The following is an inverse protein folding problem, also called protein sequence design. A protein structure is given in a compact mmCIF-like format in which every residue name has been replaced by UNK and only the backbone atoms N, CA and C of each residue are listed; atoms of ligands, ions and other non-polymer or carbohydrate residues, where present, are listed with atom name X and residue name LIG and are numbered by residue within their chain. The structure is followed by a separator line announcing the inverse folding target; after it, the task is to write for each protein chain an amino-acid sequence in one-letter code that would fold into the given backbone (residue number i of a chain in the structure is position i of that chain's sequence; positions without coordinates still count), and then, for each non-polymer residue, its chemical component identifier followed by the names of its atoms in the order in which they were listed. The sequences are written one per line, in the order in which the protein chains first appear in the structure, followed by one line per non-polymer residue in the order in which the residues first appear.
data_IF_500258781950
#
_entry.id   IF_500258781950
#
_cell.length_a   1.000
_cell.length_b   1.000
_cell.length_c   1.000
_cell.angle_alpha   90.00
_cell.angle_beta   90.00
_cell.angle_gamma   90.00
#
_symmetry.space_group_name_H-M   'P 1'
#
loop_
_entity.id
_entity.type
_entity.pdbx_description
1 polymer ?
#
# COMPACT_ATOMS: atom_id res chain seq x y z
N UNK A 1 -70.49 67.31 -29.22
CA UNK A 1 -71.02 67.49 -27.88
C UNK A 1 -69.47 66.79 -26.92
N UNK A 2 -68.59 67.27 -26.95
CA UNK A 2 -68.19 68.23 -25.39
C UNK A 2 -68.09 67.32 -24.49
N UNK A 3 -67.07 66.86 -23.91
CA UNK A 3 -66.03 67.88 -23.69
C UNK A 3 -65.02 67.33 -22.95
N UNK A 4 -63.50 68.15 -23.72
CA UNK A 4 -62.36 67.98 -22.92
C UNK A 4 -62.53 68.14 -21.68
N UNK A 5 -61.44 67.71 -20.45
CA UNK A 5 -60.75 68.53 -19.83
C UNK A 5 -59.67 68.20 -19.13
N UNK A 6 -59.03 69.11 -20.21
CA UNK A 6 -57.19 69.39 -19.56
C UNK A 6 -57.42 69.87 -18.07
N UNK A 7 -56.40 69.15 -17.20
CA UNK A 7 -56.36 69.18 -15.98
C UNK A 7 -54.50 70.03 -16.30
N UNK A 8 -54.29 71.06 -16.05
CA UNK A 8 -53.31 71.70 -15.89
C UNK A 8 -52.62 71.54 -14.56
N UNK A 9 -51.39 70.93 -14.61
CA UNK A 9 -49.95 70.79 -13.94
C UNK A 9 -49.41 72.30 -13.63
N UNK A 10 -49.95 73.05 -12.90
CA UNK A 10 -49.29 74.28 -12.45
C UNK A 10 -48.35 73.96 -11.43
N UNK A 11 -46.92 74.14 -12.07
CA UNK A 11 -45.82 74.52 -11.37
C UNK A 11 -45.76 75.90 -9.89
N UNK A 12 -45.30 75.24 -8.90
CA UNK A 12 -45.76 75.88 -7.99
C UNK A 12 -44.01 75.60 -7.44
N UNK A 13 -43.13 76.18 -7.57
CA UNK A 13 -42.06 76.29 -6.96
C UNK A 13 -42.12 77.33 -5.17
N UNK A 14 -42.18 76.66 -4.02
CA UNK A 14 -41.96 76.94 -2.90
C UNK A 14 -42.92 76.51 -2.21
N UNK A 15 -42.69 75.98 -0.95
CA UNK A 15 -42.97 75.78 0.66
C UNK A 15 -44.29 74.79 0.12
N UNK A 16 -43.77 73.38 0.73
CA UNK A 16 -45.01 72.33 1.42
C UNK A 16 -44.24 72.38 3.01
N UNK A 17 -45.60 72.67 4.24
CA UNK A 17 -45.19 72.39 5.77
C UNK A 17 -46.48 71.97 5.83
N UNK A 18 -46.09 70.67 5.77
CA UNK A 18 -46.85 69.37 6.75
C UNK A 18 -47.21 69.80 7.89
N UNK A 19 -48.33 69.95 8.52
CA UNK A 19 -48.24 70.46 10.21
C UNK A 19 -47.91 68.88 10.93
N UNK A 20 -46.88 69.09 11.90
CA UNK A 20 -46.61 67.97 12.58
C UNK A 20 -46.90 67.72 13.62
N UNK A 21 -48.11 68.53 14.31
CA UNK A 21 -48.48 68.88 15.70
C UNK A 21 -49.26 67.74 16.01
N UNK A 22 -49.37 66.41 15.31
CA UNK A 22 -49.96 65.29 15.58
C UNK A 22 -49.74 63.75 15.93
N UNK A 23 -48.29 64.29 16.51
CA UNK A 23 -47.38 63.10 16.86
C UNK A 23 -47.33 62.68 18.44
N UNK A 24 -47.38 61.54 18.87
CA UNK A 24 -47.18 61.28 20.06
C UNK A 24 -46.26 61.49 20.85
N UNK A 25 -46.38 62.24 21.92
CA UNK A 25 -44.87 62.44 22.96
C UNK A 25 -43.63 61.71 23.41
N UNK A 26 -44.08 59.98 22.93
CA UNK A 26 -42.93 59.32 23.36
C UNK A 26 -41.73 59.67 22.17
N UNK A 27 -42.05 59.75 21.21
CA UNK A 27 -40.94 60.36 20.32
C UNK A 27 -40.38 61.53 20.65
N UNK A 28 -40.75 62.30 21.59
CA UNK A 28 -39.65 63.67 21.43
C UNK A 28 -38.81 63.32 22.44
N UNK A 29 -38.47 62.39 23.64
CA UNK A 29 -37.60 61.87 24.95
C UNK A 29 -36.61 61.53 24.15
N UNK A 30 -36.15 61.04 23.14
CA UNK A 30 -35.13 60.87 21.99
C UNK A 30 -34.36 61.95 21.39
N UNK A 31 -34.70 62.89 21.41
CA UNK A 31 -33.33 64.46 20.73
C UNK A 31 -33.02 65.19 21.87
N UNK A 32 -32.23 65.78 21.80
CA UNK A 32 -31.77 66.45 22.44
C UNK A 32 -32.12 67.74 22.93
N UNK A 33 -32.17 68.03 24.05
CA UNK A 33 -32.80 69.48 24.78
C UNK A 33 -32.78 70.64 23.86
N UNK A 34 -31.48 71.05 23.01
CA UNK A 34 -31.47 71.76 22.27
C UNK A 34 -32.27 72.50 20.94
N UNK A 35 -32.90 71.66 20.84
CA UNK A 35 -34.23 71.07 19.70
C UNK A 35 -35.44 71.38 19.85
N UNK A 36 -35.38 71.32 21.37
CA UNK A 36 -37.30 71.50 21.07
C UNK A 36 -37.56 72.82 21.37
N UNK A 37 -36.47 73.69 21.87
CA UNK A 37 -36.38 75.45 21.76
C UNK A 37 -36.73 76.03 20.50
N UNK A 38 -36.20 75.48 19.59
CA UNK A 38 -36.44 75.89 18.05
C UNK A 38 -37.40 75.59 17.50
N UNK A 39 -37.93 74.50 17.72
CA UNK A 39 -38.73 74.14 17.06
C UNK A 39 -40.21 74.54 17.11
N UNK A 40 -40.30 76.00 18.33
CA UNK A 40 -41.69 77.04 18.83
C UNK A 40 -41.81 78.14 17.85
N UNK A 41 -40.40 78.11 17.59
CA UNK A 41 -39.97 79.25 16.85
C UNK A 41 -40.80 79.27 15.26
N UNK A 42 -41.23 78.72 14.51
CA UNK A 42 -42.08 78.99 13.12
C UNK A 42 -40.94 78.33 11.76
N UNK A 43 -39.77 78.22 12.21
CA UNK A 43 -38.59 78.28 10.98
C UNK A 43 -38.17 77.08 10.76
N UNK A 44 -38.51 75.72 10.15
CA UNK A 44 -37.67 74.87 9.86
C UNK A 44 -37.74 74.63 8.75
N UNK A 45 -37.16 74.41 7.42
CA UNK A 45 -36.59 74.08 6.18
C UNK A 45 -36.09 73.09 6.15
N UNK A 46 -37.06 72.08 5.93
CA UNK A 46 -36.09 70.40 5.77
C UNK A 46 -35.59 70.37 4.35
N UNK A 47 -34.48 69.92 3.74
CA UNK A 47 -34.16 70.12 2.55
C UNK A 47 -34.75 68.86 1.47
N UNK A 48 -35.06 69.31 0.30
CA UNK A 48 -35.92 68.29 -0.30
C UNK A 48 -35.06 67.12 -0.72
N UNK A 49 -33.71 67.01 0.10
CA UNK A 49 -32.75 65.47 -0.66
C UNK A 49 -33.79 64.61 0.26
N UNK A 50 -34.69 64.53 0.94
CA UNK A 50 -34.75 62.94 1.39
C UNK A 50 -36.16 62.84 1.22
N UNK A 51 -36.93 62.94 -0.08
CA UNK A 51 -37.92 62.86 -0.68
C UNK A 51 -37.82 61.51 -2.06
N UNK A 52 -36.84 60.94 -2.16
CA UNK A 52 -36.50 60.45 -3.72
C UNK A 52 -36.15 59.17 -3.19
N UNK A 53 -35.92 59.09 -1.97
CA UNK A 53 -36.34 57.37 -1.66
C UNK A 53 -37.08 56.41 -1.32
N UNK A 54 -38.33 56.43 -2.25
CA UNK A 54 -39.39 56.04 -2.18
C UNK A 54 -40.01 56.01 -3.48
N UNK A 55 -39.06 54.75 -4.87
CA UNK A 55 -40.03 54.18 -5.31
C UNK A 55 -39.05 53.09 -5.80
N UNK A 56 -39.33 52.00 -5.92
CA UNK A 56 -38.35 50.81 -6.40
C UNK A 56 -38.85 50.27 -7.85
N UNK A 57 -38.03 51.30 -8.77
CA UNK A 57 -37.59 51.03 -9.96
C UNK A 57 -36.29 50.06 -10.05
N UNK A 58 -36.40 48.82 -9.97
CA UNK A 58 -35.13 48.16 -10.92
C UNK A 58 -35.07 48.12 -12.18
N UNK A 59 -34.13 49.48 -12.56
CA UNK A 59 -33.89 49.63 -13.99
C UNK A 59 -34.13 48.27 -15.17
N UNK A 60 -34.79 48.36 -16.49
CA UNK A 60 -34.52 47.47 -17.15
C UNK A 60 -32.69 47.71 -17.63
N UNK A 61 -32.06 46.93 -17.43
CA UNK A 61 -30.88 47.16 -18.39
C UNK A 61 -30.57 46.91 -19.88
N UNK A 62 -30.63 48.60 -20.02
CA UNK A 62 -30.83 48.35 -21.72
C UNK A 62 -30.01 47.54 -22.55
N UNK A 63 -30.61 46.95 -23.50
CA UNK A 63 -30.27 46.22 -24.15
C UNK A 63 -29.54 47.11 -25.35
N UNK A 64 -29.52 48.29 -25.17
CA UNK A 64 -28.97 49.52 -26.35
C UNK A 64 -27.38 49.46 -25.63
N UNK A 65 -27.19 49.35 -23.99
CA UNK A 65 -25.92 49.73 -23.39
C UNK A 65 -25.04 48.45 -23.74
N UNK A 66 -25.84 47.42 -23.48
CA UNK A 66 -25.07 45.94 -23.78
C UNK A 66 -24.42 46.10 -25.31
N UNK A 67 -25.50 46.28 -26.74
CA UNK A 67 -25.22 46.50 -28.03
C UNK A 67 -23.99 47.31 -27.70
N UNK A 68 -23.96 48.90 -27.43
CA UNK A 68 -22.64 49.48 -27.85
C UNK A 68 -21.34 49.26 -27.12
N UNK A 69 -21.85 48.78 -25.57
CA UNK A 69 -20.62 47.91 -25.35
C UNK A 69 -20.03 46.89 -26.09
N UNK A 70 -20.79 45.87 -26.55
CA UNK A 70 -20.19 44.95 -27.24
C UNK A 70 -20.08 45.49 -28.87
N UNK A 71 -20.25 46.52 -29.40
CA UNK A 71 -19.98 47.08 -30.54
C UNK A 71 -18.25 47.80 -30.09
N UNK A 72 -17.60 48.08 -28.89
CA UNK A 72 -16.47 48.58 -28.45
C UNK A 72 -16.05 47.62 -29.50
N UNK A 73 -14.72 49.09 -29.72
CA UNK A 73 -13.66 47.81 -30.16
C UNK A 73 -12.49 47.72 -29.54
N UNK A 74 -12.71 48.15 -28.25
CA UNK A 74 -11.63 47.51 -26.81
C UNK A 74 -12.26 45.95 -26.46
N UNK A 75 -13.58 45.86 -26.40
CA UNK A 75 -14.19 44.45 -25.67
C UNK A 75 -13.85 43.62 -26.93
N UNK A 76 -13.69 43.86 -28.53
CA UNK A 76 -13.53 42.54 -29.35
C UNK A 76 -12.23 42.32 -29.04
N UNK A 77 -10.95 43.71 -28.95
CA UNK A 77 -9.48 43.26 -28.72
C UNK A 77 -9.11 42.39 -27.41
N UNK A 78 -10.25 42.82 -26.44
CA UNK A 78 -9.86 41.83 -25.71
C UNK A 78 -10.66 40.12 -25.57
N UNK A 79 -11.69 40.24 -26.38
CA UNK A 79 -11.95 39.08 -26.42
C UNK A 79 -11.00 37.88 -27.56
N UNK A 80 -10.65 39.00 -28.44
CA UNK A 80 -9.33 38.11 -29.85
C UNK A 80 -8.55 37.45 -28.95
N UNK A 81 -7.87 38.62 -27.83
CA UNK A 81 -6.71 38.54 -26.94
C UNK A 81 -6.96 36.97 -26.20
N UNK A 82 -8.04 36.96 -25.63
CA UNK A 82 -8.64 35.94 -24.66
C UNK A 82 -8.70 34.14 -25.34
N UNK A 83 -9.22 34.39 -26.65
CA UNK A 83 -9.46 33.72 -27.14
C UNK A 83 -7.96 32.81 -27.89
N UNK A 84 -6.85 33.97 -27.94
CA UNK A 84 -5.67 33.49 -28.70
C UNK A 84 -5.10 32.76 -27.67
N UNK A 85 -5.06 33.58 -26.13
CA UNK A 85 -4.51 32.91 -25.13
C UNK A 85 -4.78 31.61 -24.66
N UNK A 86 -5.98 31.18 -25.10
CA UNK A 86 -6.71 29.87 -24.61
C UNK A 86 -5.87 28.74 -25.63
N UNK A 87 -6.33 28.92 -27.16
CA UNK A 87 -5.38 28.63 -28.30
C UNK A 87 -4.26 27.76 -28.21
N UNK A 88 -3.00 28.84 -27.34
CA UNK A 88 -2.24 28.92 -26.90
C UNK A 88 -2.25 27.69 -26.17
N UNK A 89 -2.66 28.16 -24.99
CA UNK A 89 -2.66 27.13 -23.79
C UNK A 89 -3.26 25.69 -23.85
N UNK A 90 -4.29 25.53 -25.18
CA UNK A 90 -4.59 24.59 -25.54
C UNK A 90 -3.88 23.64 -26.07
N UNK A 91 -3.11 24.03 -27.29
CA UNK A 91 -1.96 23.50 -27.53
C UNK A 91 -0.83 23.52 -27.19
N UNK A 92 -0.36 24.14 -25.88
CA UNK A 92 0.59 23.71 -25.08
C UNK A 92 0.55 22.10 -24.11
N UNK A 93 -0.95 22.40 -23.67
CA UNK A 93 -1.49 21.14 -23.20
C UNK A 93 -1.81 20.04 -23.87
N UNK A 94 -1.30 19.46 -25.26
CA UNK A 94 -1.98 18.98 -26.37
C UNK A 94 -0.35 18.81 -26.42
N UNK A 95 0.64 19.31 -27.00
CA UNK A 95 1.85 19.12 -26.52
C UNK A 95 2.24 18.01 -25.54
N UNK A 96 2.28 18.81 -24.64
CA UNK A 96 2.17 17.68 -22.74
C UNK A 96 1.65 16.52 -22.81
N UNK A 97 0.45 16.60 -23.14
CA UNK A 97 -0.27 15.00 -23.18
C UNK A 97 0.69 13.99 -24.73
N UNK A 98 1.12 14.63 -25.69
CA UNK A 98 1.43 13.94 -26.41
C UNK A 98 2.42 13.47 -25.79
N UNK A 99 3.51 14.13 -25.49
CA UNK A 99 4.83 14.00 -24.93
C UNK A 99 4.56 13.03 -23.60
N UNK A 100 3.67 13.11 -22.64
CA UNK A 100 3.32 12.26 -21.71
C UNK A 100 2.96 10.56 -22.28
N UNK A 101 2.31 10.81 -23.19
CA UNK A 101 1.36 9.76 -24.14
C UNK A 101 2.91 9.02 -24.81
N UNK A 102 3.52 9.40 -25.57
CA UNK A 102 4.55 8.90 -26.00
C UNK A 102 5.69 8.09 -25.33
N UNK A 103 6.15 8.80 -23.75
CA UNK A 103 6.76 8.20 -22.72
C UNK A 103 5.90 6.83 -21.97
N UNK A 104 4.60 7.16 -21.87
CA UNK A 104 3.72 5.78 -21.75
C UNK A 104 3.45 5.04 -22.84
N UNK A 105 3.59 5.45 -24.11
CA UNK A 105 3.69 3.67 -24.51
C UNK A 105 5.36 3.35 -24.20
N UNK A 106 6.26 4.59 -24.63
CA UNK A 106 7.34 3.35 -24.59
C UNK A 106 7.97 2.83 -23.36
N UNK A 107 7.06 2.92 -22.44
CA UNK A 107 7.20 2.07 -20.89
C UNK A 107 6.04 0.84 -21.13
N UNK A 108 5.00 0.87 -21.82
CA UNK A 108 4.36 -0.11 -22.23
C UNK A 108 4.80 -0.94 -23.15
N UNK A 109 5.72 -0.29 -24.39
CA UNK A 109 6.20 -1.35 -25.03
C UNK A 109 7.44 -1.17 -25.10
N UNK A 110 8.00 -1.37 -23.64
CA UNK A 110 9.30 -1.70 -23.40
C UNK A 110 9.89 -2.91 -24.03
N UNK A 111 10.90 -2.59 -24.31
CA UNK A 111 12.87 -2.11 -24.85
C UNK A 111 12.85 -3.96 -25.61
N UNK A 112 11.54 -4.87 -25.96
CA UNK A 112 11.71 -6.07 -26.48
C UNK A 112 10.08 -6.23 -27.05
N UNK A 113 9.71 -5.33 -26.84
CA UNK A 113 7.72 -5.88 -27.70
C UNK A 113 6.94 -6.48 -27.16
N UNK A 114 7.17 -6.53 -25.76
CA UNK A 114 6.66 -7.53 -24.67
C UNK A 114 5.27 -6.04 -24.06
N UNK A 115 4.22 -6.20 -23.77
CA UNK A 115 3.67 -5.37 -23.09
C UNK A 115 3.95 -5.59 -21.95
N UNK A 116 4.09 -4.18 -21.15
CA UNK A 116 4.73 -4.66 -19.28
C UNK A 116 3.87 -5.38 -18.67
N UNK A 117 2.56 -5.85 -18.87
CA UNK A 117 1.48 -6.95 -18.53
C UNK A 117 2.03 -8.20 -18.57
N UNK A 118 2.75 -8.47 -20.05
CA UNK A 118 3.33 -9.61 -20.06
C UNK A 118 4.31 -9.84 -19.66
N UNK A 119 5.40 -9.03 -19.61
CA UNK A 119 6.23 -9.01 -18.33
C UNK A 119 6.39 -9.88 -16.90
N UNK A 120 5.19 -8.72 -16.32
CA UNK A 120 4.36 -9.18 -15.11
C UNK A 120 3.82 -10.63 -14.77
N UNK A 121 3.16 -10.88 -16.12
CA UNK A 121 2.41 -12.17 -16.42
C UNK A 121 3.88 -13.14 -16.06
N UNK A 122 4.58 -13.09 -16.79
CA UNK A 122 5.66 -13.81 -16.94
C UNK A 122 6.90 -14.23 -15.78
N UNK A 123 6.94 -12.82 -15.30
CA UNK A 123 7.71 -12.77 -14.01
C UNK A 123 7.06 -13.58 -13.03
N UNK A 124 5.92 -13.09 -12.65
CA UNK A 124 4.77 -13.85 -11.87
C UNK A 124 4.78 -15.62 -12.06
N UNK A 125 4.57 -15.91 -13.69
CA UNK A 125 4.82 -17.29 -13.89
C UNK A 125 6.18 -18.02 -13.26
N UNK A 126 6.84 -17.23 -13.68
CA UNK A 126 8.21 -17.65 -13.21
C UNK A 126 8.42 -18.16 -11.91
N UNK A 127 8.33 -16.82 -10.66
CA UNK A 127 7.66 -17.04 -9.66
C UNK A 127 7.08 -18.37 -8.84
N UNK A 128 5.97 -18.39 -9.71
CA UNK A 128 5.11 -19.39 -9.17
C UNK A 128 5.88 -21.26 -9.61
N UNK A 129 6.65 -21.30 -10.44
CA UNK A 129 6.94 -22.06 -11.25
C UNK A 129 8.46 -22.74 -10.02
N UNK A 130 9.33 -21.51 -9.88
CA UNK A 130 10.05 -21.42 -9.20
C UNK A 130 9.75 -22.09 -7.53
N UNK A 131 8.66 -21.71 -6.77
CA UNK A 131 8.19 -22.30 -5.44
C UNK A 131 7.65 -23.51 -5.94
N UNK A 132 7.23 -23.82 -6.83
CA UNK A 132 6.79 -25.62 -7.54
C UNK A 132 8.27 -26.51 -7.22
N UNK A 133 8.84 -25.66 -8.03
CA UNK A 133 10.60 -26.68 -7.86
C UNK A 133 10.83 -26.62 -6.53
N UNK A 134 11.04 -25.70 -6.05
CA UNK A 134 11.72 -25.64 -4.65
C UNK A 134 10.71 -26.71 -3.73
N UNK A 135 9.79 -26.79 -3.57
CA UNK A 135 8.95 -27.47 -3.06
C UNK A 135 8.66 -29.34 -3.14
N UNK A 136 9.45 -29.35 -4.68
CA UNK A 136 9.76 -30.41 -5.34
C UNK A 136 11.07 -30.76 -4.62
N UNK A 137 11.95 -29.84 -4.47
CA UNK A 137 13.45 -30.22 -4.07
C UNK A 137 13.96 -30.52 -2.73
N UNK A 138 13.04 -29.64 -1.84
CA UNK A 138 12.52 -29.99 -0.44
C UNK A 138 11.91 -31.38 -0.44
N UNK A 139 10.77 -31.98 -0.78
CA UNK A 139 10.53 -33.15 -0.80
C UNK A 139 11.59 -34.15 -1.30
N UNK A 140 12.26 -33.63 -2.05
CA UNK A 140 13.84 -34.70 -2.52
C UNK A 140 14.50 -34.52 -1.62
N UNK A 141 15.34 -33.83 -0.95
CA UNK A 141 16.08 -33.78 0.52
C UNK A 141 15.26 -34.65 1.72
N UNK A 142 14.58 -34.20 1.22
CA UNK A 142 13.61 -34.98 2.56
C UNK A 142 13.51 -36.22 2.48
N UNK A 143 13.40 -36.88 1.38
CA UNK A 143 13.39 -38.37 0.69
C UNK A 143 14.87 -38.84 0.99
N UNK A 144 16.15 -38.04 0.51
CA UNK A 144 17.41 -38.52 0.35
C UNK A 144 17.83 -38.59 1.60
N UNK A 145 17.47 -37.59 2.79
CA UNK A 145 17.76 -37.86 4.26
C UNK A 145 17.14 -38.98 4.74
N UNK A 146 15.99 -38.89 4.63
CA UNK A 146 15.16 -40.71 5.14
C UNK A 146 15.87 -41.74 4.55
N UNK A 147 16.91 -41.71 3.31
CA UNK A 147 17.20 -42.88 3.15
C UNK A 147 18.69 -43.03 3.91
N UNK A 148 19.07 -41.36 4.14
CA UNK A 148 20.65 -42.05 4.34
C UNK A 148 20.67 -42.38 5.51
N UNK A 149 19.32 -41.28 6.52
CA UNK A 149 19.43 -42.31 8.09
C UNK A 149 19.20 -43.36 8.26
N UNK A 150 19.06 -44.39 7.03
CA UNK A 150 18.62 -45.86 7.22
C UNK A 150 20.06 -46.71 6.82
N UNK A 151 20.90 -45.66 6.32
CA UNK A 151 22.34 -46.30 5.68
C UNK A 151 22.99 -46.45 6.68
N UNK A 152 24.17 -47.41 6.68
CA UNK A 152 25.17 -47.81 7.71
C UNK A 152 26.06 -46.75 7.81
N UNK A 153 26.29 -45.89 9.03
CA UNK A 153 26.99 -44.38 9.09
C UNK A 153 28.00 -44.79 10.49
N UNK A 154 27.73 -45.68 11.40
CA UNK A 154 28.08 -45.70 12.55
C UNK A 154 28.94 -47.37 12.68
N UNK A 155 30.37 -47.38 12.12
CA UNK A 155 30.86 -48.03 12.44
C UNK A 155 32.13 -48.21 13.72
N UNK A 156 31.61 -49.49 14.32
CA UNK A 156 32.76 -49.62 16.04
C UNK A 156 33.50 -50.90 15.40
N UNK A 157 34.52 -51.06 15.39
CA UNK A 157 36.15 -52.41 15.89
C UNK A 157 35.93 -52.58 16.57
N UNK A 158 36.58 -54.09 17.52
CA UNK A 158 36.72 -54.20 18.44
C UNK A 158 38.02 -55.31 18.08
N UNK A 159 39.21 -55.57 18.44
CA UNK A 159 40.11 -56.82 18.13
C UNK A 159 39.97 -56.85 19.54
N UNK A 160 39.79 -58.71 20.19
CA UNK A 160 40.23 -59.21 21.22
C UNK A 160 40.55 -60.56 21.01
N UNK A 161 41.08 -61.65 21.74
CA UNK A 161 41.34 -62.45 22.25
C UNK A 161 40.34 -63.53 22.96
N UNK A 162 39.55 -64.32 21.80
CA UNK A 162 38.20 -64.80 22.82
C UNK A 162 38.83 -66.25 23.36
N UNK A 163 40.12 -66.83 23.51
CA UNK A 163 40.58 -68.04 23.94
C UNK A 163 42.23 -67.26 24.54
N UNK A 164 42.75 -68.06 25.91
CA UNK A 164 43.77 -67.11 27.02
C UNK A 164 45.24 -67.72 25.91
N UNK A 165 44.65 -68.83 25.21
CA UNK A 165 45.67 -69.49 24.25
C UNK A 165 46.15 -68.75 22.75
N UNK A 166 45.18 -68.42 22.63
CA UNK A 166 45.31 -67.50 21.37
C UNK A 166 45.81 -66.24 20.87
N UNK A 167 46.68 -65.52 21.90
CA UNK A 167 47.56 -64.23 21.87
C UNK A 167 47.00 -63.80 20.11
N UNK A 168 47.42 -62.74 20.30
CA UNK A 168 47.17 -61.48 19.18
C UNK A 168 46.34 -60.88 18.57
N UNK A 169 45.19 -60.88 19.65
CA UNK A 169 44.04 -59.80 19.36
C UNK A 169 43.02 -61.06 17.83
N UNK A 170 43.18 -61.79 17.48
CA UNK A 170 42.83 -62.78 16.30
C UNK A 170 41.51 -62.40 16.42
N UNK A 171 40.33 -62.46 17.36
CA UNK A 171 39.08 -62.35 17.37
C UNK A 171 38.54 -61.34 17.19
N UNK A 172 37.63 -60.38 16.59
CA UNK A 172 36.49 -59.11 15.87
C UNK A 172 35.33 -59.52 16.54
N UNK A 173 34.88 -58.25 17.20
CA UNK A 173 33.69 -57.69 17.02
C UNK A 173 33.52 -56.22 16.00
N UNK A 174 32.55 -56.34 15.42
CA UNK A 174 32.55 -55.42 14.10
C UNK A 174 30.70 -54.94 14.12
N UNK A 175 30.33 -53.40 14.90
CA UNK A 175 29.02 -52.98 14.60
C UNK A 175 29.08 -52.28 13.94
N UNK A 176 27.77 -52.49 12.90
CA UNK A 176 27.47 -51.60 11.47
C UNK A 176 26.01 -51.09 12.12
N UNK A 177 26.01 -49.89 12.31
CA UNK A 177 24.91 -49.13 12.83
C UNK A 177 24.41 -48.18 12.00
N UNK A 178 23.43 -47.79 11.75
CA UNK A 178 22.33 -46.55 10.99
C UNK A 178 22.49 -45.68 12.11
N UNK A 179 21.98 -44.18 11.85
CA UNK A 179 21.22 -43.38 12.74
C UNK A 179 20.78 -43.48 14.00
N UNK A 180 19.51 -44.76 13.80
CA UNK A 180 18.61 -44.94 14.65
C UNK A 180 19.10 -46.16 15.42
N UNK A 181 20.28 -46.31 15.22
CA UNK A 181 21.39 -47.33 16.16
C UNK A 181 20.52 -49.20 15.74
N UNK A 182 19.92 -49.05 14.52
CA UNK A 182 19.48 -50.36 14.29
C UNK A 182 20.57 -50.95 13.18
N UNK A 183 21.16 -52.40 13.03
CA UNK A 183 21.72 -52.91 11.94
C UNK A 183 22.23 -54.04 12.30
N UNK A 184 23.50 -54.37 12.21
CA UNK A 184 24.15 -55.72 12.91
C UNK A 184 25.05 -55.93 13.54
N UNK A 185 25.45 -56.49 14.64
CA UNK A 185 27.23 -56.83 14.99
C UNK A 185 27.52 -58.22 14.32
N UNK A 186 28.70 -58.35 13.72
CA UNK A 186 29.39 -59.31 13.31
C UNK A 186 30.18 -59.86 14.20
N UNK A 187 30.61 -61.28 14.47
CA UNK A 187 31.49 -61.42 15.76
C UNK A 187 32.53 -62.47 15.14
N UNK A 188 33.71 -62.33 14.92
CA UNK A 188 34.39 -63.30 14.34
C UNK A 188 35.39 -63.82 15.57
N UNK A 189 35.12 -65.45 16.19
CA UNK A 189 35.79 -66.12 17.37
C UNK A 189 36.34 -66.87 16.49
N UNK A 190 38.18 -66.61 16.61
CA UNK A 190 39.10 -67.37 16.31
C UNK A 190 39.84 -69.02 17.00
N UNK A 191 39.61 -69.82 16.31
CA UNK A 191 40.05 -70.75 17.27
C UNK A 191 41.21 -71.21 15.93
N UNK A 192 42.06 -72.30 16.96
CA UNK A 192 43.31 -72.90 16.55
C UNK A 192 43.45 -73.63 15.29
N UNK A 193 42.29 -74.08 14.68
CA UNK A 193 41.83 -74.87 13.70
C UNK A 193 40.91 -74.32 12.50
N UNK A 194 39.98 -72.94 13.39
CA UNK A 194 39.07 -72.37 12.24
C UNK A 194 38.68 -70.92 12.59
N UNK A 195 37.81 -70.35 11.68
CA UNK A 195 37.21 -68.94 12.55
C UNK A 195 35.51 -69.47 12.55
N UNK A 196 34.88 -68.61 13.53
CA UNK A 196 33.24 -68.82 13.17
C UNK A 196 33.00 -67.41 13.36
N UNK A 197 32.16 -67.08 12.44
CA UNK A 197 31.62 -65.82 12.25
C UNK A 197 29.87 -65.55 12.44
N UNK A 198 29.39 -65.14 13.74
CA UNK A 198 28.35 -64.81 13.47
C UNK A 198 27.88 -63.67 13.73
N UNK A 199 26.21 -63.21 13.15
CA UNK A 199 25.66 -61.73 12.67
C UNK A 199 24.61 -62.14 13.34
N UNK A 200 24.28 -61.18 14.50
CA UNK A 200 23.75 -60.57 15.33
C UNK A 200 22.67 -59.29 15.04
N UNK A 201 21.31 -59.15 14.98
CA UNK A 201 20.66 -58.42 14.48
C UNK A 201 20.54 -57.20 15.49
N UNK A 202 20.74 -55.87 15.52
CA UNK A 202 20.67 -55.23 16.27
C UNK A 202 19.28 -54.23 15.92
N UNK A 203 18.42 -53.84 16.98
CA UNK A 203 17.43 -52.49 16.78
C UNK A 203 17.22 -51.47 17.92
N UNK A 204 17.46 -50.44 17.68
CA UNK A 204 17.68 -49.49 18.57
C UNK A 204 18.77 -49.37 19.47
N UNK A 205 20.19 -50.29 19.18
CA UNK A 205 20.99 -50.79 19.90
C UNK A 205 21.07 -51.84 21.36
N UNK A 206 20.12 -52.61 20.49
CA UNK A 206 19.66 -54.24 21.12
C UNK A 206 19.55 -55.14 20.65
N UNK A 207 20.03 -56.13 21.36
CA UNK A 207 19.35 -57.56 20.40
C UNK A 207 18.67 -58.13 21.04
N UNK A 208 17.76 -59.05 20.45
CA UNK A 208 16.89 -59.83 21.03
C UNK A 208 17.72 -61.09 21.54
N UNK A 209 18.93 -61.54 21.29
CA UNK A 209 19.58 -62.75 21.69
C UNK A 209 20.92 -61.97 22.54
N UNK A 210 21.25 -62.76 23.58
CA UNK A 210 22.13 -62.32 24.51
C UNK A 210 23.44 -61.38 23.89
N UNK A 211 24.32 -60.61 23.88
CA UNK A 211 25.64 -59.73 23.68
C UNK A 211 26.42 -59.83 24.70
N UNK A 212 27.48 -60.39 24.04
CA UNK A 212 28.98 -60.28 24.51
C UNK A 212 29.30 -58.90 25.54
N UNK A 213 30.22 -59.20 26.39
CA UNK A 213 31.07 -58.09 26.23
C UNK A 213 31.58 -57.33 25.16
N UNK A 214 32.49 -57.79 24.58
CA UNK A 214 33.32 -57.42 23.58
C UNK A 214 32.05 -56.52 22.26
N UNK A 215 30.90 -57.45 22.51
CA UNK A 215 30.02 -57.04 20.84
C UNK A 215 28.79 -55.61 21.28
N UNK A 216 29.28 -55.86 23.12
CA UNK A 216 28.27 -54.57 23.37
C UNK A 216 29.71 -53.08 23.24
N UNK A 217 30.77 -53.45 23.45
CA UNK A 217 31.67 -52.56 23.50
C UNK A 217 32.22 -52.05 22.06
N UNK A 218 31.82 -52.82 21.00
CA UNK A 218 32.44 -52.42 19.69
C UNK A 218 30.82 -51.46 19.35
N UNK A 219 29.65 -51.89 19.99
CA UNK A 219 28.43 -50.72 19.65
C UNK A 219 28.52 -49.55 20.27
N UNK A 220 29.11 -49.58 21.38
CA UNK A 220 29.56 -47.91 21.82
C UNK A 220 30.86 -47.50 21.37
N UNK A 221 31.15 -48.07 20.73
CA UNK A 221 32.35 -47.46 19.88
C UNK A 221 31.96 -46.71 18.63
N UNK A 222 31.23 -47.68 18.04
CA UNK A 222 30.37 -47.32 16.86
C UNK A 222 28.81 -46.21 16.78
N UNK A 223 28.29 -46.09 18.04
CA UNK A 223 27.88 -45.06 18.65
C UNK A 223 28.78 -43.54 19.00
N UNK A 224 29.60 -43.60 19.47
CA UNK A 224 30.95 -42.66 20.05
C UNK A 224 31.65 -41.94 18.81
N UNK A 225 32.01 -42.95 17.46
CA UNK A 225 32.11 -42.52 16.35
C UNK A 225 31.33 -41.94 15.51
N UNK A 226 30.00 -41.84 15.50
CA UNK A 226 28.64 -41.56 14.90
C UNK A 226 28.49 -40.51 15.38
N UNK A 227 28.35 -39.97 16.89
CA UNK A 227 28.56 -38.61 17.09
C UNK A 227 29.47 -37.44 17.15
N UNK A 228 30.23 -37.59 16.96
CA UNK A 228 31.98 -37.45 16.30
C UNK A 228 31.66 -36.44 15.25
N UNK A 229 31.14 -37.42 14.29
CA UNK A 229 30.63 -37.18 12.65
C UNK A 229 29.72 -35.83 12.86
N UNK A 230 28.91 -36.10 13.16
CA UNK A 230 27.71 -35.24 13.80
C UNK A 230 28.05 -34.16 13.79
N UNK A 231 28.91 -33.97 14.97
CA UNK A 231 29.57 -32.86 15.62
C UNK A 231 30.82 -32.08 14.53
N UNK A 232 31.00 -32.13 13.23
CA UNK A 232 31.73 -31.95 12.55
C UNK A 232 31.52 -31.33 11.22
N UNK A 233 29.68 -31.80 10.90
CA UNK A 233 28.90 -30.58 10.07
C UNK A 233 28.37 -29.60 10.33
#
# INVERSE_FOLDING_TARGET
MGAETTLAIRRDRRRCHLAWSSLPASIWRRFDPSWASRARQGDFIIPQNACAYRFGRILPMEWQAIRDWAGSVEANLLLALSVVALLIWNLWLTMRWRALQKRWRQLMTGSEGNSLEQLLYETLRRVSLMDETLKAHGNHLQQLQSQTDRCIQQVGILRYDAFPDSGGQQSFAIALLNRHGDGIVLSGIHSRQEMRVYAKPIQRMRSVIGLSDEEQLAIREAVARGSESEARV
#
